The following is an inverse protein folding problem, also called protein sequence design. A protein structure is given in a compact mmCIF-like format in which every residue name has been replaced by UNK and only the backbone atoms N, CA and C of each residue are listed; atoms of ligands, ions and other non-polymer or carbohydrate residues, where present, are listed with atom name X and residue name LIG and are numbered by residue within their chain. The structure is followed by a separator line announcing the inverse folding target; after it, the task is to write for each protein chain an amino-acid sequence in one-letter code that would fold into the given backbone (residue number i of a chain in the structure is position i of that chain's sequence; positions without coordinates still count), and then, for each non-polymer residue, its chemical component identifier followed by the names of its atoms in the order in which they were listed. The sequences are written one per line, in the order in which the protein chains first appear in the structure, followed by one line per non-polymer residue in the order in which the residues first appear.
data_IF_530038341053
#
_entry.id   IF_530038341053
#
_cell.length_a   1.000
_cell.length_b   1.000
_cell.length_c   1.000
_cell.angle_alpha   90.00
_cell.angle_beta   90.00
_cell.angle_gamma   90.00
#
_symmetry.space_group_name_H-M   'P 1'
#
loop_
_entity.id
_entity.type
_entity.pdbx_description
1 polymer ?
#
# COMPACT_ATOMS: atom_id res chain seq x y z
N UNK A 1 -23.03 -7.94 1.20
CA UNK A 1 -23.78 -8.20 0.21
C UNK A 1 -22.22 -9.47 -0.36
N UNK A 2 -22.52 -10.12 -0.28
CA UNK A 2 -21.09 -11.26 -0.94
C UNK A 2 -20.92 -11.19 -2.25
N UNK A 3 -19.80 -10.11 -2.64
CA UNK A 3 -19.11 -10.02 -4.27
C UNK A 3 -18.44 -11.44 -5.08
N UNK A 4 -19.08 -12.28 -5.44
CA UNK A 4 -18.62 -13.41 -5.86
C UNK A 4 -17.60 -14.53 -5.10
N UNK A 5 -18.67 -14.84 -3.63
CA UNK A 5 -18.01 -15.90 -2.78
C UNK A 5 -16.78 -15.09 -2.02
N UNK A 6 -16.34 -13.91 -2.11
CA UNK A 6 -15.46 -13.49 -1.23
C UNK A 6 -15.88 -13.34 0.06
N UNK A 7 -14.91 -13.55 1.09
CA UNK A 7 -15.20 -13.26 3.10
C UNK A 7 -14.77 -11.72 3.08
N UNK A 8 -13.70 -11.25 2.46
CA UNK A 8 -13.04 -10.10 2.42
C UNK A 8 -13.17 -9.00 1.17
N UNK A 9 -12.26 -8.26 1.10
CA UNK A 9 -12.37 -7.27 -0.02
C UNK A 9 -11.58 -7.75 -1.18
N UNK A 10 -12.15 -7.84 -2.20
CA UNK A 10 -11.67 -8.09 -3.54
C UNK A 10 -10.64 -7.42 -3.77
N UNK A 11 -9.30 -8.21 -3.93
CA UNK A 11 -7.82 -7.59 -4.35
C UNK A 11 -7.98 -6.98 -5.70
N UNK A 12 -9.01 -7.64 -6.83
CA UNK A 12 -8.88 -6.91 -8.32
C UNK A 12 -8.19 -7.89 -8.93
N UNK A 13 -7.40 -8.98 -8.38
CA UNK A 13 -6.64 -9.97 -9.14
C UNK A 13 -7.30 -11.21 -9.06
N UNK A 14 -7.41 -11.62 -9.66
CA UNK A 14 -8.72 -13.10 -9.70
C UNK A 14 -7.81 -14.02 -9.09
N UNK A 15 -6.48 -14.36 -9.39
CA UNK A 15 -5.81 -15.46 -9.19
C UNK A 15 -5.50 -15.41 -7.75
N UNK A 16 -5.33 -14.21 -7.28
CA UNK A 16 -4.68 -13.45 -5.70
C UNK A 16 -6.16 -13.94 -4.82
N UNK A 17 -7.23 -13.51 -5.58
CA UNK A 17 -8.64 -13.45 -4.81
C UNK A 17 -9.02 -15.14 -4.16
N UNK A 18 -8.37 -16.01 -5.77
CA UNK A 18 -8.86 -17.24 -5.50
C UNK A 18 -7.75 -18.07 -4.44
N UNK A 19 -6.96 -17.54 -3.89
CA UNK A 19 -5.65 -18.00 -2.77
C UNK A 19 -6.24 -17.18 -1.34
N UNK A 20 -7.18 -15.92 -1.38
CA UNK A 20 -7.29 -15.14 -0.23
C UNK A 20 -8.24 -15.36 0.30
N UNK A 21 -9.38 -15.33 -0.39
CA UNK A 21 -10.99 -14.76 -0.67
C UNK A 21 -10.82 -13.26 -0.24
N UNK A 22 -10.23 -12.58 -0.74
CA UNK A 22 -9.81 -10.95 -0.55
C UNK A 22 -9.00 -10.61 0.64
N UNK A 23 -8.88 -9.33 0.48
CA UNK A 23 -8.45 -8.85 2.24
C UNK A 23 -8.82 -8.85 3.28
N UNK A 24 -8.88 -9.85 3.81
CA UNK A 24 -9.34 -10.06 5.44
C UNK A 24 -9.36 -9.30 6.27
N UNK A 25 -10.50 -8.77 7.05
CA UNK A 25 -10.67 -7.55 7.88
C UNK A 25 -9.59 -8.03 9.15
N UNK A 26 -9.24 -7.19 9.71
CA UNK A 26 -8.30 -7.86 11.00
C UNK A 26 -6.54 -8.35 10.86
N UNK A 27 -6.67 -8.26 9.50
CA UNK A 27 -4.88 -8.76 9.13
C UNK A 27 -4.54 -7.67 8.53
N UNK A 28 -3.24 -8.01 8.98
CA UNK A 28 -2.05 -7.18 8.88
C UNK A 28 -1.28 -7.63 7.34
N UNK A 29 -1.37 -7.35 6.27
CA UNK A 29 -0.59 -7.99 5.14
C UNK A 29 0.67 -6.83 4.43
N UNK A 30 1.95 -8.09 4.52
CA UNK A 30 2.78 -7.36 4.09
C UNK A 30 3.15 -7.65 2.63
N UNK A 31 3.25 -6.40 2.26
CA UNK A 31 3.58 -6.88 0.22
C UNK A 31 5.30 -6.01 0.28
N UNK A 32 6.18 -7.20 -0.41
CA UNK A 32 7.51 -7.09 -0.20
C UNK A 32 8.09 -7.37 -1.33
N UNK A 33 8.85 -6.24 -1.46
CA UNK A 33 9.47 -6.23 -3.12
C UNK A 33 10.82 -5.88 -2.58
N UNK A 34 12.13 -5.91 -3.91
CA UNK A 34 13.28 -4.94 -4.21
C UNK A 34 12.78 -3.47 -4.69
N UNK A 35 13.99 -2.46 -4.04
CA UNK A 35 13.64 -1.54 -4.50
C UNK A 35 13.48 -1.42 -6.38
N UNK A 36 12.86 -0.81 -6.73
CA UNK A 36 12.75 -0.23 -8.00
C UNK A 36 11.75 -2.08 -8.91
N UNK A 37 11.55 -3.07 -8.18
CA UNK A 37 10.46 -3.82 -8.51
C UNK A 37 8.80 -3.65 -8.75
N UNK A 38 8.60 -2.41 -9.03
CA UNK A 38 7.17 -2.01 -9.28
C UNK A 38 6.65 -2.19 -8.02
N UNK A 39 6.80 -2.25 -7.00
CA UNK A 39 6.12 -2.71 -5.36
C UNK A 39 4.71 -1.32 -5.32
N UNK A 40 5.33 0.63 -5.59
CA UNK A 40 4.08 1.21 -5.41
C UNK A 40 3.29 1.17 -6.94
N UNK A 41 3.58 0.40 -8.33
CA UNK A 41 3.19 0.70 -9.07
C UNK A 41 1.82 -0.43 -8.65
N UNK A 42 2.27 -1.55 -8.02
CA UNK A 42 1.16 -3.01 -7.55
C UNK A 42 0.65 -2.33 -6.58
N UNK A 43 0.67 -1.33 -5.75
CA UNK A 43 -0.51 -0.75 -4.41
C UNK A 43 -1.19 0.10 -5.53
N UNK A 44 -0.61 0.88 -5.86
CA UNK A 44 -1.53 1.76 -6.52
C UNK A 44 -2.93 0.90 -7.15
N UNK A 45 -2.75 -0.09 -8.10
CA UNK A 45 -3.35 -0.96 -8.94
C UNK A 45 -4.05 -1.71 -7.90
N UNK A 46 -4.05 -2.01 -6.71
CA UNK A 46 -4.47 -2.18 -5.56
C UNK A 46 -6.07 -1.32 -5.00
N UNK A 47 -5.07 -0.30 -4.77
CA UNK A 47 -5.86 1.17 -4.69
C UNK A 47 -6.99 1.61 -4.94
N UNK A 48 -6.67 1.24 -6.61
CA UNK A 48 -7.16 2.08 -7.80
C UNK A 48 -8.33 0.46 -7.76
N UNK A 49 -8.28 -0.71 -7.96
CA UNK A 49 -9.37 -1.85 -7.95
C UNK A 49 -10.24 -1.90 -6.83
N UNK A 50 -10.12 -1.38 -5.70
CA UNK A 50 -10.70 -1.10 -4.56
C UNK A 50 -11.42 -0.46 -4.54
N UNK A 51 -11.30 0.97 -4.93
CA UNK A 51 -11.51 2.11 -4.81
C UNK A 51 -12.40 2.50 -6.10
N UNK A 52 -12.14 2.12 -7.47
CA UNK A 52 -12.74 2.82 -8.29
C UNK A 52 -13.83 1.56 -8.65
N UNK A 53 -13.03 0.31 -9.01
CA UNK A 53 -14.20 -0.68 -9.19
C UNK A 53 -15.02 -1.45 -8.34
N UNK A 54 -14.79 -0.95 -7.41
CA UNK A 54 -15.34 -1.88 -6.82
C UNK A 54 -16.52 -0.58 -5.24
N UNK A 55 -15.74 0.67 -5.42
CA UNK A 55 -16.58 1.81 -4.86
C UNK A 55 -16.05 1.72 -3.41
N UNK A 56 -15.07 1.09 -2.36
CA UNK A 56 -14.89 0.49 -1.34
C UNK A 56 -13.67 1.96 -0.99
N UNK A 57 -14.01 2.66 -0.18
CA UNK A 57 -13.25 3.83 0.79
C UNK A 57 -11.90 3.47 1.23
N UNK A 58 -11.24 3.89 0.91
CA UNK A 58 -9.56 3.60 1.30
C UNK A 58 -8.65 4.49 1.70
N UNK A 59 -7.42 4.55 2.78
CA UNK A 59 -6.83 5.22 3.18
C UNK A 59 -5.52 5.11 2.72
N UNK A 60 -4.57 5.61 2.25
CA UNK A 60 -3.57 5.58 1.61
C UNK A 60 -2.63 6.68 2.28
N UNK A 61 -1.64 5.82 2.75
CA UNK A 61 -0.40 6.83 3.71
C UNK A 61 0.66 6.81 2.75
N UNK A 62 1.12 7.70 2.19
CA UNK A 62 2.13 7.93 1.23
C UNK A 62 3.34 8.75 2.02
N UNK A 63 4.54 7.86 2.36
CA UNK A 63 5.57 7.97 3.36
C UNK A 63 6.70 8.40 2.44
N UNK A 64 7.03 8.07 1.07
CA UNK A 64 8.02 8.23 0.15
C UNK A 64 7.89 9.39 -0.80
N UNK A 65 6.74 9.41 -1.18
CA UNK A 65 6.07 9.99 -2.36
C UNK A 65 5.16 11.11 -1.99
N UNK A 66 5.17 12.74 -2.17
CA UNK A 66 4.41 13.51 -1.87
C UNK A 66 2.83 13.12 -2.97
N UNK A 67 1.88 13.94 -2.51
CA UNK A 67 0.31 13.95 -2.98
C UNK A 67 0.77 14.10 -4.72
N UNK A 68 0.78 14.99 -5.01
CA UNK A 68 1.27 15.22 -7.25
C UNK A 68 2.02 13.93 -7.33
N UNK A 69 3.22 13.44 -6.98
CA UNK A 69 3.47 12.43 -7.56
C UNK A 69 2.86 11.08 -6.98
N UNK A 70 2.21 10.25 -6.16
CA UNK A 70 1.58 9.53 -6.43
C UNK A 70 0.28 9.49 -7.20
N UNK A 71 -0.42 10.68 -7.49
CA UNK A 71 -1.24 10.89 -8.31
C UNK A 71 -1.33 11.15 -10.01
N UNK A 72 0.30 11.53 -9.97
CA UNK A 72 0.57 11.26 -11.47
C UNK A 72 1.42 9.90 -11.46
N UNK A 73 1.74 9.32 -10.78
CA UNK A 73 1.41 7.50 -10.74
C UNK A 73 0.51 6.71 -10.55
N UNK A 74 -0.53 7.28 -10.12
CA UNK A 74 -1.80 6.83 -10.41
C UNK A 74 -2.45 6.77 -11.69
N UNK A 75 -2.42 8.07 -12.07
CA UNK A 75 -2.99 8.11 -13.56
C UNK A 75 -2.28 7.24 -14.57
N UNK A 76 -0.85 7.54 -15.09
CA UNK A 76 0.01 7.07 -15.79
C UNK A 76 -0.28 5.56 -15.46
N UNK A 77 -0.59 4.73 -14.18
CA UNK A 77 -0.79 3.31 -14.12
C UNK A 77 -2.48 3.06 -14.68
N UNK A 78 -3.49 3.77 -14.44
CA UNK A 78 -4.61 3.49 -14.93
C UNK A 78 -5.06 3.94 -15.96
N UNK A 79 -4.09 5.05 -17.05
CA UNK A 79 -4.36 5.13 -18.19
C UNK A 79 -3.30 4.42 -19.00
N UNK A 80 -2.38 3.67 -19.19
CA UNK A 80 -1.33 3.25 -19.56
C UNK A 80 -0.26 4.24 -20.46
N UNK A 81 -0.27 5.80 -19.83
CA UNK A 81 0.62 6.46 -20.60
C UNK A 81 1.72 6.42 -19.85
N UNK A 82 2.89 7.17 -20.11
CA UNK A 82 4.12 7.40 -19.73
C UNK A 82 3.84 8.30 -19.31
N UNK A 83 4.03 8.53 -17.56
CA UNK A 83 4.76 9.68 -16.64
C UNK A 83 4.94 10.86 -16.87
N UNK A 84 6.15 10.44 -17.74
CA UNK A 84 6.74 11.60 -18.80
C UNK A 84 6.08 12.26 -19.53
N UNK A 85 5.19 11.88 -20.59
CA UNK A 85 4.52 12.37 -21.22
C UNK A 85 3.44 13.11 -20.65
N UNK A 86 2.59 12.76 -19.43
CA UNK A 86 1.90 13.42 -18.75
C UNK A 86 2.08 14.75 -18.33
N UNK A 87 3.62 14.52 -17.74
CA UNK A 87 4.17 15.81 -17.06
C UNK A 87 4.56 16.58 -18.21
N UNK A 88 4.82 16.44 -19.28
CA UNK A 88 5.61 17.66 -20.42
C UNK A 88 4.05 17.37 -21.31
N UNK A 89 2.98 17.40 -21.08
CA UNK A 89 2.22 17.51 -21.95
C UNK A 89 1.97 16.82 -23.15
N UNK A 90 2.59 16.00 -23.91
CA UNK A 90 2.78 15.34 -24.88
C UNK A 90 2.26 14.40 -25.62
N UNK A 91 1.08 14.21 -25.42
CA UNK A 91 -0.20 13.12 -25.31
C UNK A 91 -0.81 13.76 -26.98
N UNK A 92 -0.67 12.57 -27.85
CA UNK A 92 -1.58 12.47 -29.20
C UNK A 92 -2.96 12.49 -28.57
N UNK A 93 -4.07 12.86 -29.73
CA UNK A 93 -5.47 12.69 -29.44
C UNK A 93 -6.22 11.32 -28.81
N UNK A 94 -5.71 10.40 -29.10
CA UNK A 94 -6.16 9.23 -28.57
C UNK A 94 -6.11 8.74 -26.91
N UNK A 95 -4.38 9.23 -26.65
CA UNK A 95 -3.85 9.58 -25.07
C UNK A 95 -4.92 10.60 -24.31
N UNK A 96 -5.02 11.57 -25.07
CA UNK A 96 -6.17 12.65 -24.14
C UNK A 96 -7.26 12.20 -24.05
N UNK A 97 -8.07 11.78 -25.04
CA UNK A 97 -9.28 10.83 -24.46
C UNK A 97 -9.24 9.90 -23.16
N UNK A 98 -8.24 9.37 -23.72
CA UNK A 98 -8.01 7.92 -22.69
C UNK A 98 -7.68 8.83 -21.45
N UNK A 99 -6.91 9.83 -21.22
CA UNK A 99 -6.58 10.13 -20.37
C UNK A 99 -7.99 11.37 -19.52
N UNK A 100 -8.62 11.44 -20.30
CA UNK A 100 -9.92 12.37 -19.82
C UNK A 100 -10.95 11.26 -19.31
N UNK A 101 -11.22 9.91 -20.19
CA UNK A 101 -12.47 9.44 -20.11
C UNK A 101 -11.62 8.75 -18.32
N UNK A 102 -10.34 8.31 -17.96
CA UNK A 102 -9.72 7.73 -16.87
C UNK A 102 -10.05 8.42 -16.20
N UNK A 103 -9.76 10.20 -16.06
CA UNK A 103 -9.45 10.89 -14.52
C UNK A 103 -11.14 10.78 -14.14
N UNK A 104 -12.72 11.16 -15.12
CA UNK A 104 -13.44 10.81 -14.46
C UNK A 104 -13.43 10.24 -13.95
N UNK A 105 -13.12 8.58 -13.96
CA UNK A 105 -13.29 7.66 -13.50
C UNK A 105 -12.67 7.84 -11.73
N UNK A 106 -11.23 8.29 -12.23
CA UNK A 106 -10.40 8.41 -10.61
C UNK A 106 -11.96 9.62 -9.72
N UNK A 107 -11.76 10.77 -9.83
CA UNK A 107 -12.85 11.98 -9.73
C UNK A 107 -13.58 11.20 -9.30
N UNK A 108 -13.62 11.10 -7.95
CA UNK A 108 -14.40 10.96 -6.68
C UNK A 108 -14.69 9.58 -6.60
N UNK A 109 -13.45 9.02 -6.75
CA UNK A 109 -13.00 7.43 -6.25
C UNK A 109 -12.54 7.59 -4.78
N UNK A 110 -13.36 7.16 -3.77
CA UNK A 110 -12.93 7.13 -2.51
C UNK A 110 -11.36 6.81 -1.97
N UNK A 111 -10.90 7.66 -2.51
CA UNK A 111 -9.31 7.39 -2.02
C UNK A 111 -8.68 8.48 -1.01
N UNK A 112 -8.32 8.27 -0.06
CA UNK A 112 -7.80 9.53 0.85
C UNK A 112 -6.46 9.18 0.83
N UNK A 113 -5.19 9.94 0.44
CA UNK A 113 -4.10 10.37 0.28
C UNK A 113 -4.04 11.01 2.00
N UNK A 114 -3.08 10.49 2.83
CA UNK A 114 -1.88 11.46 3.52
C UNK A 114 -0.47 10.72 3.14
N UNK A 115 0.27 12.26 3.18
CA UNK A 115 1.52 12.33 2.55
C UNK A 115 2.71 12.66 3.31
N UNK A 116 1.80 13.04 5.08
CA UNK A 116 3.15 13.80 5.64
C UNK A 116 4.06 12.90 6.06
N UNK A 117 5.33 13.56 5.61
CA UNK A 117 6.75 12.80 5.84
C UNK A 117 7.22 12.54 7.28
N UNK A 118 7.88 11.95 7.54
CA UNK A 118 8.47 10.95 8.79
C UNK A 118 7.21 11.01 9.67
N UNK A 119 6.07 10.49 9.71
CA UNK A 119 5.22 10.33 10.11
C UNK A 119 4.95 9.03 11.27
N UNK A 120 4.65 9.56 12.65
CA UNK A 120 4.32 8.47 13.08
C UNK A 120 3.90 7.34 13.41
N UNK A 121 4.22 5.95 13.64
CA UNK A 121 2.60 5.36 13.95
C UNK A 121 1.72 5.53 14.51
N UNK A 122 1.81 6.33 16.33
CA UNK A 122 1.11 7.16 16.58
C UNK A 122 0.28 8.24 15.84
N UNK A 123 0.57 8.76 15.15
CA UNK A 123 0.09 9.80 14.22
C UNK A 123 -0.94 9.20 13.45
N UNK A 124 -0.27 8.53 12.38
CA UNK A 124 -0.37 7.05 11.63
C UNK A 124 -1.96 6.81 12.31
N UNK A 125 -1.87 5.79 13.35
CA UNK A 125 -3.04 5.24 14.11
C UNK A 125 -4.32 6.55 14.61
N UNK A 126 -4.14 7.65 15.03
CA UNK A 126 -4.71 8.68 15.21
C UNK A 126 -5.71 9.11 13.60
N UNK A 127 -5.13 9.22 12.60
CA UNK A 127 -5.55 9.83 11.25
C UNK A 127 -6.18 8.81 10.96
N UNK A 128 -5.76 6.91 11.18
CA UNK A 128 -6.46 5.92 10.45
C UNK A 128 -8.15 5.90 11.55
N UNK A 129 -7.84 6.15 12.58
CA UNK A 129 -8.96 6.09 12.77
C UNK A 129 -10.03 7.25 12.80
N UNK A 130 -9.49 8.12 13.00
CA UNK A 130 -10.45 9.48 11.98
C UNK A 130 -10.95 9.07 10.55
N UNK A 131 -10.59 8.68 9.71
CA UNK A 131 -10.68 7.80 8.47
C UNK A 131 -11.88 7.21 8.52
N UNK A 132 -11.74 6.57 9.12
CA UNK A 132 -12.86 5.39 9.92
C UNK A 132 -14.02 5.83 9.89
N UNK A 133 -13.68 6.43 11.14
CA UNK A 133 -15.20 7.47 11.75
C UNK A 133 -16.04 8.33 10.41
N UNK A 134 -14.78 9.18 10.09
CA UNK A 134 -15.56 10.46 9.01
C UNK A 134 -15.96 9.81 7.68
N UNK A 135 -14.94 9.38 7.35
CA UNK A 135 -14.86 8.99 5.81
C UNK A 135 -15.30 7.04 5.68
N UNK A 136 -15.89 6.22 6.43
CA UNK A 136 -16.09 4.61 6.52
C UNK A 136 -15.18 4.06 5.61
N UNK A 137 -13.46 4.26 5.87
CA UNK A 137 -12.62 4.26 5.09
C UNK A 137 -12.51 2.18 5.55
N UNK A 138 -12.76 1.53 4.82
CA UNK A 138 -12.23 0.10 5.39
C UNK A 138 -11.30 -0.93 4.83
N UNK A 139 -9.75 0.09 4.11
CA UNK A 139 -8.91 -1.10 3.85
C UNK A 139 -8.00 0.38 3.85
N UNK A 140 -6.75 0.08 5.05
CA UNK A 140 -5.52 1.19 4.83
C UNK A 140 -4.06 0.53 4.10
N UNK A 141 -3.35 1.26 3.48
CA UNK A 141 -2.13 0.90 2.57
C UNK A 141 -1.23 2.14 3.22
N UNK A 142 -0.16 1.66 3.31
CA UNK A 142 0.79 2.51 3.77
C UNK A 142 2.21 1.39 2.78
N UNK A 143 2.52 2.95 2.61
CA UNK A 143 4.05 2.98 1.54
C UNK A 143 5.47 3.72 1.59
N UNK A 144 6.43 3.55 2.12
CA UNK A 144 6.36 2.15 2.85
C UNK A 144 6.89 1.80 4.31
N UNK A 145 6.13 0.49 4.98
CA UNK A 145 6.54 0.92 6.43
C UNK A 145 7.46 1.07 7.35
N UNK A 146 8.55 1.14 6.51
CA UNK A 146 10.29 1.11 6.99
C UNK A 146 10.97 2.75 7.27
N UNK A 147 9.57 4.01 6.51
CA UNK A 147 10.05 5.57 6.11
C UNK A 147 9.44 5.66 7.70
N UNK A 148 8.52 4.88 8.18
CA UNK A 148 7.57 5.35 9.46
C UNK A 148 8.24 4.97 11.02
N UNK A 149 8.08 6.11 11.85
CA UNK A 149 8.57 5.94 12.99
C UNK A 149 7.71 5.89 14.17
N UNK A 150 8.19 5.66 15.42
CA UNK A 150 7.96 5.55 16.74
C UNK A 150 8.39 6.78 17.82
N UNK A 151 8.36 7.97 16.77
CA UNK A 151 8.39 8.67 18.00
C UNK A 151 8.19 8.94 19.36
N UNK A 152 8.91 9.32 20.68
CA UNK A 152 8.55 9.71 21.81
C UNK A 152 8.90 8.62 22.75
N UNK A 153 9.55 7.13 21.92
CA UNK A 153 9.65 6.13 22.74
C UNK A 153 10.95 6.18 22.89
N UNK A 154 12.02 4.91 23.25
CA UNK A 154 13.69 4.56 23.21
C UNK A 154 13.53 3.25 22.58
N UNK A 155 14.52 3.29 22.10
CA UNK A 155 14.75 1.74 21.21
C UNK A 155 16.34 1.68 21.17
N UNK A 156 16.85 0.25 21.70
CA UNK A 156 17.89 -0.38 21.39
C UNK A 156 18.46 -0.35 20.01
N UNK A 157 17.84 -0.95 19.27
CA UNK A 157 18.03 -0.73 17.55
C UNK A 157 16.42 -0.40 16.17
N UNK A 158 17.13 -0.21 15.37
CA UNK A 158 15.85 0.15 14.72
C UNK A 158 15.28 -0.99 14.48
N UNK A 159 15.97 -2.30 14.32
CA UNK A 159 15.00 -3.69 14.02
C UNK A 159 13.88 -3.34 15.39
N UNK A 160 14.22 -3.13 16.73
CA UNK A 160 13.07 -2.71 17.67
C UNK A 160 12.30 -2.07 17.31
N UNK A 161 12.52 -0.55 17.11
CA UNK A 161 11.35 0.28 16.68
C UNK A 161 10.60 -0.08 15.21
N UNK A 162 10.99 -0.85 14.20
CA UNK A 162 10.24 -1.83 13.67
C UNK A 162 9.58 -2.58 14.20
N UNK A 163 9.68 -3.35 14.66
CA UNK A 163 9.24 -4.19 15.84
C UNK A 163 7.79 -3.65 16.21
N UNK A 164 8.31 -2.55 16.75
CA UNK A 164 7.11 -1.59 17.64
C UNK A 164 6.34 -1.40 16.64
N UNK A 165 6.48 -0.59 14.89
CA UNK A 165 5.42 -0.52 14.62
C UNK A 165 4.81 -1.55 13.77
N UNK A 166 5.26 -2.46 13.35
CA UNK A 166 4.61 -3.61 12.91
C UNK A 166 3.33 -4.17 14.20
N UNK A 167 3.28 -4.26 15.04
CA UNK A 167 2.81 -4.63 16.24
C UNK A 167 2.09 -3.95 16.58
N UNK A 168 2.09 -2.44 16.41
CA UNK A 168 1.03 -1.57 16.79
C UNK A 168 0.24 -1.43 15.26
N UNK A 169 0.46 -1.54 14.30
CA UNK A 169 -0.13 -1.90 12.90
C UNK A 169 -0.79 -2.77 12.87
N UNK A 170 -0.57 -4.02 13.14
CA UNK A 170 -1.55 -5.55 13.56
C UNK A 170 -3.03 -4.80 14.64
N UNK A 171 -2.16 -4.46 15.61
CA UNK A 171 -3.12 -3.84 16.49
C UNK A 171 -4.07 -3.20 16.48
N UNK A 172 -3.55 -1.82 15.27
CA UNK A 172 -4.70 -1.43 14.47
C UNK A 172 -6.12 -2.09 13.56
N UNK A 173 -5.32 -3.26 12.92
CA UNK A 173 -5.69 -3.41 12.21
C UNK A 173 -7.25 -4.19 12.67
N UNK A 174 -6.94 -5.31 14.05
CA UNK A 174 -7.61 -5.69 15.11
C UNK A 174 -8.72 -4.51 15.53
N UNK A 175 -8.29 -3.64 16.37
CA UNK A 175 -8.88 -2.51 16.12
C UNK A 175 -10.49 -2.03 15.68
N UNK A 176 -10.14 -1.85 14.67
CA UNK A 176 -10.55 -1.02 13.22
C UNK A 176 -11.09 -1.99 12.47
N UNK A 177 -11.01 -3.28 12.63
CA UNK A 177 -11.73 -4.69 12.03
C UNK A 177 -11.80 -4.56 10.36
N UNK A 178 -10.27 -3.58 9.92
CA UNK A 178 -10.01 -3.49 8.49
C UNK A 178 -8.41 -3.75 8.20
N UNK A 179 -8.39 -4.58 7.30
CA UNK A 179 -7.26 -5.04 6.28
C UNK A 179 -6.43 -3.91 6.82
N UNK A 180 -4.86 -3.88 6.93
CA UNK A 180 -3.67 -3.18 6.62
C UNK A 180 -2.80 -3.39 6.06
N UNK A 181 -2.44 -3.09 4.73
CA UNK A 181 -1.76 -3.69 3.58
C UNK A 181 -0.22 -2.71 3.73
N UNK A 182 0.63 -2.98 4.13
CA UNK A 182 2.13 -2.40 4.62
C UNK A 182 2.85 -2.71 3.55
N UNK A 183 3.34 -1.81 2.53
CA UNK A 183 4.19 -2.09 1.80
C UNK A 183 5.62 -2.04 2.47
N UNK A 184 6.60 -3.54 2.14
CA UNK A 184 7.94 -3.60 3.05
C UNK A 184 9.00 -3.57 1.71
N UNK A 185 9.91 -3.19 2.03
CA UNK A 185 11.11 -3.33 1.07
C UNK A 185 11.89 -4.65 1.61
N UNK A 186 12.41 -5.68 0.78
CA UNK A 186 13.28 -6.60 1.31
C UNK A 186 15.22 -5.78 1.57
N UNK A 187 15.23 -7.21 2.18
CA UNK A 187 16.94 -6.59 2.98
C UNK A 187 17.71 -6.64 1.51
N UNK A 188 18.59 -6.24 1.25
CA UNK A 188 19.62 -6.02 0.53
C UNK A 188 20.07 -7.22 0.35
N UNK A 189 20.54 -8.41 1.56
CA UNK A 189 21.02 -9.93 1.50
C UNK A 189 20.57 -10.42 0.46
N UNK A 190 19.67 -9.95 -0.19
CA UNK A 190 18.76 -10.71 -1.64
C UNK A 190 19.35 -10.65 -2.50
N UNK A 191 20.14 -9.78 -2.94
CA UNK A 191 20.89 -9.45 -4.03
C UNK A 191 22.36 -9.99 -4.09
N UNK A 192 22.62 -10.22 -2.83
CA UNK A 192 24.11 -10.87 -2.16
C UNK A 192 24.28 -12.65 -2.81
N UNK A 193 23.08 -13.13 -2.64
CA UNK A 193 22.76 -14.59 -2.74
C UNK A 193 23.27 -15.05 -4.02
N UNK A 194 23.86 -16.64 -4.41
CA UNK A 194 24.47 -16.91 -5.23
C UNK A 194 23.25 -17.38 -5.82
N UNK A 195 23.62 -17.67 -7.28
CA UNK A 195 22.22 -18.69 -7.88
C UNK A 195 20.98 -17.96 -7.90
N UNK A 196 20.07 -18.57 -9.30
CA UNK A 196 18.74 -17.76 -9.42
C UNK A 196 17.64 -18.11 -8.08
N UNK A 197 18.05 -19.44 -7.56
CA UNK A 197 17.41 -19.86 -6.11
C UNK A 197 17.50 -19.14 -4.78
N UNK A 198 18.94 -18.69 -4.97
CA UNK A 198 18.95 -18.22 -3.95
C UNK A 198 18.58 -16.55 -3.83
N UNK A 199 18.06 -16.26 -4.91
CA UNK A 199 18.22 -14.22 -4.97
C UNK A 199 16.54 -14.68 -5.03
N UNK A 200 16.13 -15.97 -4.47
CA UNK A 200 14.12 -15.85 -4.14
C UNK A 200 14.04 -15.04 -2.83
N UNK A 201 12.80 -14.61 -3.33
CA UNK A 201 12.58 -13.24 -1.64
C UNK A 201 12.10 -14.68 -1.06
N UNK A 202 12.78 -14.57 1.01
CA UNK A 202 12.15 -15.45 1.96
C UNK A 202 11.91 -14.47 3.12
N UNK A 203 10.79 -15.19 3.83
CA UNK A 203 10.61 -14.58 5.05
C UNK A 203 11.81 -13.71 5.58
N UNK A 204 12.71 -14.52 6.28
CA UNK A 204 14.03 -13.92 6.60
C UNK A 204 14.64 -12.47 5.97
N UNK A 205 14.05 -12.10 4.76
CA UNK A 205 14.85 -11.29 3.92
C UNK A 205 14.20 -9.78 4.29
N UNK A 206 13.16 -10.22 5.42
CA UNK A 206 12.36 -8.65 6.11
C UNK A 206 13.46 -8.78 7.60
N UNK A 207 14.59 -8.86 7.67
CA UNK A 207 15.82 -8.76 8.73
C UNK A 207 15.94 -7.63 9.30
N UNK A 208 15.49 -6.27 8.73
CA UNK A 208 15.71 -5.64 9.98
C UNK A 208 14.15 -5.16 10.28
N UNK A 209 13.19 -6.25 9.97
CA UNK A 209 11.62 -6.03 10.49
C UNK A 209 11.45 -7.60 10.52
N UNK A 210 12.50 -8.38 11.57
CA UNK A 210 11.98 -9.42 12.23
C UNK A 210 10.64 -10.03 13.14
N UNK A 211 10.07 -9.03 13.44
CA UNK A 211 8.64 -9.28 13.85
C UNK A 211 7.75 -8.64 12.74
N UNK A 212 8.04 -8.21 11.98
CA UNK A 212 6.87 -8.24 10.60
C UNK A 212 6.38 -9.79 10.24
N UNK A 213 7.70 -10.47 10.06
CA UNK A 213 7.59 -11.81 9.82
C UNK A 213 6.75 -12.59 11.05
N UNK A 214 6.33 -12.69 11.95
CA UNK A 214 5.56 -12.87 12.74
C UNK A 214 3.96 -12.15 13.01
N UNK A 215 4.03 -10.99 12.98
CA UNK A 215 2.43 -10.12 12.68
C UNK A 215 2.02 -10.34 11.35
N UNK A 216 3.03 -10.36 10.34
CA UNK A 216 1.85 -10.76 9.21
C UNK A 216 1.41 -12.13 9.09
#
# INVERSE_FOLDING_TARGET
SNKGGLTGIPTGYRGLDDITSGWQPSDLVIIAGRPAMGKTSFALSIAKNVAVDYHIPIGFFSLEMNNVQLVNRLISNVCEISGHKILNGQLDNTEWERLDRKLRDLTGAPIYVDDTPGLSVFELRTKARRLVREKGVKLLMIDYLQLMNANGMKFGSRQEEVSTISRSLKGLAKELNIPVLALSQLSRNVENREGLEGKRPQLSDLRESGAIEQDA
#
